data_IF_277343285231
#
_entry.id   IF_277343285231
#
_cell.length_a   1.000
_cell.length_b   1.000
_cell.length_c   1.000
_cell.angle_alpha   90.00
_cell.angle_beta   90.00
_cell.angle_gamma   90.00
#
_symmetry.space_group_name_H-M   'P 1'
#
loop_
_entity.id
_entity.type
_entity.pdbx_description
1 polymer ?
#
# COMPACT_ATOMS: atom_id res chain seq x y z
N UNK A 1 -5.49 -19.19 -38.66
CA UNK A 1 -5.57 -18.01 -37.50
C UNK A 1 -5.90 -18.17 -35.92
N UNK A 2 -5.82 -19.61 -35.73
CA UNK A 2 -5.42 -19.96 -34.88
C UNK A 2 -4.12 -20.01 -33.58
N UNK A 3 -3.21 -19.84 -34.11
CA UNK A 3 -1.65 -19.73 -33.30
C UNK A 3 -1.89 -17.97 -32.86
N UNK A 4 -2.45 -16.84 -33.11
CA UNK A 4 -2.28 -16.04 -32.11
C UNK A 4 -2.99 -16.05 -31.22
N UNK A 5 -4.58 -16.60 -31.01
CA UNK A 5 -5.37 -16.93 -30.02
C UNK A 5 -4.83 -17.60 -28.59
N UNK A 6 -3.69 -18.68 -29.14
CA UNK A 6 -2.65 -19.14 -27.76
C UNK A 6 -1.71 -18.33 -27.38
N UNK A 7 -1.22 -17.21 -27.84
CA UNK A 7 -0.17 -16.83 -27.67
C UNK A 7 -0.57 -15.33 -26.64
N UNK A 8 -1.78 -14.77 -27.04
CA UNK A 8 -2.52 -13.75 -26.59
C UNK A 8 -3.37 -14.60 -24.65
N UNK A 9 -3.49 -15.94 -24.81
CA UNK A 9 -4.15 -16.35 -23.57
C UNK A 9 -2.87 -16.64 -22.66
N UNK A 10 -1.62 -16.81 -22.96
CA UNK A 10 -0.66 -16.50 -22.34
C UNK A 10 0.30 -15.40 -21.75
N UNK A 11 -0.02 -14.64 -22.88
CA UNK A 11 0.39 -13.45 -22.27
C UNK A 11 -0.50 -12.27 -20.90
N UNK A 12 -1.72 -12.80 -20.96
CA UNK A 12 -2.65 -12.17 -20.46
C UNK A 12 -2.62 -12.62 -18.80
N UNK A 13 -2.30 -14.21 -18.88
CA UNK A 13 -1.74 -14.85 -17.80
C UNK A 13 -0.66 -14.84 -17.40
N UNK A 14 0.54 -14.37 -17.85
CA UNK A 14 1.89 -13.54 -17.55
C UNK A 14 1.59 -12.68 -17.17
N UNK A 15 0.78 -11.31 -17.47
CA UNK A 15 0.24 -10.26 -17.23
C UNK A 15 -0.18 -10.20 -15.80
N UNK A 16 -1.58 -11.36 -15.48
CA UNK A 16 -1.98 -11.31 -14.31
C UNK A 16 -1.45 -12.09 -13.52
N UNK A 17 -0.65 -12.76 -13.36
CA UNK A 17 0.44 -13.07 -12.29
C UNK A 17 1.66 -12.18 -12.00
N UNK A 18 2.21 -11.22 -13.21
CA UNK A 18 3.01 -10.18 -12.77
C UNK A 18 2.38 -9.00 -12.15
N UNK A 19 1.33 -8.98 -11.89
CA UNK A 19 0.36 -7.73 -11.34
C UNK A 19 0.08 -8.23 -9.82
N UNK A 20 -0.48 -9.39 -10.07
CA UNK A 20 -0.71 -9.57 -8.34
C UNK A 20 0.49 -10.03 -7.56
N UNK A 21 1.74 -10.24 -8.03
CA UNK A 21 3.42 -9.85 -7.78
C UNK A 21 3.61 -8.84 -7.34
N UNK A 22 3.37 -8.04 -7.96
CA UNK A 22 3.34 -6.49 -7.84
C UNK A 22 3.23 -5.99 -7.14
N UNK A 23 1.54 -5.98 -7.01
CA UNK A 23 0.35 -5.57 -5.66
C UNK A 23 0.92 -6.18 -4.65
N UNK A 24 1.23 -7.59 -4.06
CA UNK A 24 1.80 -8.20 -3.11
C UNK A 24 2.90 -7.68 -2.63
N UNK A 25 3.97 -7.13 -3.51
CA UNK A 25 5.48 -6.28 -3.35
C UNK A 25 4.85 -4.73 -2.52
N UNK A 26 4.22 -4.38 -3.54
CA UNK A 26 3.56 -2.72 -3.11
C UNK A 26 2.83 -2.54 -1.91
N UNK A 27 1.93 -3.65 -1.49
CA UNK A 27 1.26 -3.59 -0.10
C UNK A 27 2.10 -4.27 1.01
N UNK A 28 3.04 -4.62 1.09
CA UNK A 28 4.08 -4.89 1.87
C UNK A 28 4.58 -3.67 2.05
N UNK A 29 5.60 -3.51 0.75
CA UNK A 29 6.24 -2.10 1.21
C UNK A 29 5.49 -0.84 1.92
N UNK A 30 3.87 -0.90 1.48
CA UNK A 30 2.92 0.02 2.33
C UNK A 30 3.12 0.22 3.77
N UNK A 31 3.07 -0.91 4.24
CA UNK A 31 2.86 -1.36 5.72
C UNK A 31 4.53 -0.86 6.16
N UNK A 32 5.63 -1.60 5.73
CA UNK A 32 6.75 -0.79 5.86
C UNK A 32 7.02 0.54 5.88
N UNK A 33 6.20 1.34 5.12
CA UNK A 33 6.62 2.53 4.61
C UNK A 33 5.86 3.87 6.31
N UNK A 34 4.35 3.23 6.56
CA UNK A 34 3.49 3.58 7.51
C UNK A 34 4.41 3.35 8.66
N UNK A 35 5.36 2.33 8.96
CA UNK A 35 6.13 2.13 10.14
C UNK A 35 7.35 2.89 9.82
N UNK A 36 8.18 3.86 8.91
CA UNK A 36 9.21 4.11 8.89
C UNK A 36 10.19 3.33 8.30
N UNK A 37 10.17 2.18 7.94
CA UNK A 37 10.81 0.99 7.60
C UNK A 37 11.07 0.65 8.64
N UNK A 38 11.12 0.54 10.13
CA UNK A 38 11.52 0.09 11.10
C UNK A 38 10.56 -1.16 12.26
N UNK A 39 11.60 -2.02 12.46
CA UNK A 39 10.39 -3.10 13.41
C UNK A 39 9.40 -2.11 14.37
N UNK A 40 8.37 -2.66 14.19
CA UNK A 40 7.05 -2.07 14.81
C UNK A 40 7.36 -2.17 16.53
N UNK A 41 7.87 -3.88 16.82
CA UNK A 41 8.28 -4.01 18.49
C UNK A 41 9.75 -3.15 19.24
N UNK A 42 10.55 -3.68 18.43
CA UNK A 42 11.84 -2.96 19.31
C UNK A 42 12.23 -1.98 18.44
N UNK A 43 11.70 -1.40 17.73
CA UNK A 43 12.02 -0.08 16.82
C UNK A 43 13.43 1.03 16.87
N UNK A 44 14.45 -0.44 16.55
CA UNK A 44 15.95 -0.23 16.41
C UNK A 44 16.31 -0.60 15.02
N UNK A 45 15.55 -2.01 14.69
CA UNK A 45 15.97 -2.54 13.73
C UNK A 45 15.11 -2.18 12.60
N UNK A 46 16.08 -2.69 11.20
CA UNK A 46 15.08 -2.75 10.12
C UNK A 46 14.19 -3.49 9.94
N UNK A 47 12.70 -3.42 9.90
CA UNK A 47 11.83 -4.37 9.13
C UNK A 47 12.13 -5.51 7.53
N UNK A 48 12.60 -6.36 7.70
CA UNK A 48 13.17 -7.71 6.74
C UNK A 48 11.69 -8.37 6.75
N UNK A 49 10.37 -8.05 7.28
CA UNK A 49 9.59 -9.16 7.40
C UNK A 49 8.26 -8.54 7.63
N UNK A 50 7.09 -9.24 7.06
CA UNK A 50 5.80 -8.46 7.67
C UNK A 50 5.61 -9.74 8.79
N UNK A 51 4.76 -9.30 9.74
CA UNK A 51 4.27 -10.78 10.96
C UNK A 51 2.79 -10.11 10.85
N UNK A 52 2.25 -11.14 11.13
CA UNK A 52 0.52 -10.65 11.86
C UNK A 52 0.52 -11.16 13.04
N UNK A 53 -0.10 -9.69 13.65
CA UNK A 53 0.16 -9.83 15.24
C UNK A 53 -0.91 -10.60 15.95
N UNK A 54 -1.93 -11.23 15.30
CA UNK A 54 -2.76 -12.47 15.57
C UNK A 54 -2.34 -13.44 14.38
N UNK A 55 -1.55 -14.36 14.67
CA UNK A 55 -1.37 -15.56 14.13
C UNK A 55 -1.76 -16.11 13.14
N UNK A 56 -1.08 -15.98 11.85
CA UNK A 56 -2.35 -16.99 10.69
C UNK A 56 -2.98 -18.03 11.58
N UNK A 57 -1.78 -19.41 11.91
CA UNK A 57 -1.96 -20.44 12.41
C UNK A 57 -3.13 -20.67 13.91
N UNK A 58 -3.64 -19.56 14.06
CA UNK A 58 -4.79 -19.10 14.93
C UNK A 58 -5.51 -18.24 14.34
N UNK A 59 -6.35 -18.44 12.95
CA UNK A 59 -7.10 -17.76 12.43
C UNK A 59 -6.44 -16.34 12.34
N UNK A 60 -6.21 -16.00 12.38
CA UNK A 60 -5.32 -14.38 11.97
C UNK A 60 -5.73 -14.06 10.67
N UNK A 61 -6.12 -13.04 10.43
CA UNK A 61 -6.62 -12.42 9.21
C UNK A 61 -5.32 -12.06 7.88
N UNK A 62 -4.99 -11.56 6.68
CA UNK A 62 -4.20 -11.23 6.08
C UNK A 62 -5.20 -9.60 5.89
N UNK A 63 -5.87 -8.82 6.56
CA UNK A 63 -5.93 -7.85 6.33
C UNK A 63 -4.80 -6.75 7.06
N UNK A 64 -4.61 -5.68 6.23
CA UNK A 64 -3.71 -4.57 6.37
C UNK A 64 -3.39 -4.43 8.35
N UNK A 65 -4.45 -4.51 8.93
CA UNK A 65 -4.18 -3.98 10.79
C UNK A 65 -3.96 -5.12 11.26
N UNK A 66 -4.33 -6.11 10.89
CA UNK A 66 -3.22 -7.99 11.56
C UNK A 66 -2.17 -7.67 10.81
N UNK A 67 -1.30 -7.08 9.99
CA UNK A 67 0.06 -7.08 9.88
C UNK A 67 0.98 -5.96 10.03
N UNK A 68 2.19 -5.79 10.46
CA UNK A 68 2.99 -5.31 10.96
C UNK A 68 4.40 -5.71 10.85
N UNK A 69 5.11 -4.60 10.39
CA UNK A 69 6.66 -4.64 10.09
C UNK A 69 7.15 -4.94 10.89
N UNK A 70 8.06 -6.36 11.03
CA UNK A 70 9.11 -6.54 11.97
C UNK A 70 10.25 -7.48 11.25
N UNK A 71 11.36 -7.09 12.42
CA UNK A 71 12.77 -7.84 12.22
C UNK A 71 12.47 -9.59 12.56
N UNK A 72 13.75 -9.78 11.81
CA UNK A 72 13.32 -11.30 12.08
C UNK A 72 13.70 -11.98 13.43
N UNK A 73 14.99 -11.10 14.46
CA UNK A 73 15.00 -11.81 15.55
C UNK A 73 12.98 -11.52 16.63
N UNK A 74 12.53 -10.23 16.15
CA UNK A 74 11.46 -10.02 17.24
C UNK A 74 10.45 -11.49 16.44
N UNK A 75 10.22 -11.69 15.43
CA UNK A 75 9.36 -12.61 14.30
C UNK A 75 9.40 -13.50 15.02
N UNK A 76 10.78 -14.19 15.31
CA UNK A 76 11.41 -15.29 15.62
C UNK A 76 10.75 -15.76 17.07
N UNK A 77 11.04 -14.73 17.69
CA UNK A 77 11.18 -14.37 19.58
C UNK A 77 9.46 -14.39 19.92
N UNK A 78 8.84 -14.11 19.10
CA UNK A 78 7.11 -13.89 19.35
C UNK A 78 6.18 -15.14 18.63
N UNK A 79 6.80 -15.94 17.61
CA UNK A 79 6.37 -16.97 16.82
C UNK A 79 5.04 -16.76 16.75
N UNK A 80 4.36 -17.79 17.22
CA UNK A 80 2.86 -18.24 16.73
C UNK A 80 1.94 -17.96 18.03
N UNK A 81 2.53 -16.94 19.07
CA UNK A 81 2.00 -16.38 20.07
C UNK A 81 0.68 -16.19 19.83
N UNK A 82 -0.50 -16.20 20.46
CA UNK A 82 -1.84 -15.24 20.74
C UNK A 82 -1.79 -14.08 21.12
N UNK A 83 -1.06 -14.15 22.25
CA UNK A 83 -1.04 -12.54 23.32
C UNK A 83 0.12 -11.93 22.89
N UNK A 84 0.13 -11.11 21.95
CA UNK A 84 1.57 -10.42 21.43
C UNK A 84 1.71 -9.59 22.53
N UNK A 85 0.90 -8.64 23.18
CA UNK A 85 1.27 -7.53 23.99
C UNK A 85 2.02 -8.24 25.54
N UNK A 86 0.96 -9.17 26.18
CA UNK A 86 1.77 -10.20 26.99
C UNK A 86 3.69 -10.58 26.95
N UNK A 87 3.52 -10.81 25.56
CA UNK A 87 4.67 -11.36 24.51
C UNK A 87 6.00 -10.00 24.56
N UNK A 88 5.53 -9.02 24.21
CA UNK A 88 6.05 -8.00 24.22
C UNK A 88 6.51 -6.98 25.68
N UNK A 89 5.42 -7.03 26.61
CA UNK A 89 5.57 -6.85 27.99
C UNK A 89 7.28 -7.48 28.76
N UNK A 90 7.24 -8.85 28.27
CA UNK A 90 8.19 -9.47 28.92
C UNK A 90 9.63 -9.36 27.84
N UNK A 91 9.26 -8.47 26.92
CA UNK A 91 11.09 -8.04 26.12
C UNK A 91 11.93 -7.01 27.03
N UNK A 92 12.91 -6.64 26.99
CA UNK A 92 13.80 -6.13 27.60
C UNK A 92 13.57 -4.89 26.56
N UNK A 93 13.14 -4.99 25.37
CA UNK A 93 12.91 -3.37 24.69
C UNK A 93 11.54 -2.99 24.21
N UNK A 94 10.27 -3.64 25.53
CA UNK A 94 9.62 -3.06 25.58
C UNK A 94 9.65 -1.59 25.65
N UNK A 95 8.43 -1.45 25.16
CA UNK A 95 8.36 0.41 25.10
C UNK A 95 6.46 0.59 24.95
N UNK A 96 5.88 1.26 25.80
CA UNK A 96 4.47 1.79 26.15
C UNK A 96 4.38 2.42 24.58
N UNK A 97 4.84 3.14 24.22
CA UNK A 97 4.37 4.25 23.02
C UNK A 97 4.25 3.23 21.66
N UNK A 98 5.21 2.58 21.66
CA UNK A 98 5.16 0.95 20.78
C UNK A 98 4.07 0.60 20.73
N UNK A 99 3.68 -0.15 22.18
CA UNK A 99 2.40 -0.91 22.06
C UNK A 99 1.25 -0.40 21.64
N UNK A 100 1.41 0.98 22.10
CA UNK A 100 -0.03 2.03 21.49
C UNK A 100 -0.16 2.00 20.50
N UNK A 101 0.58 2.32 19.54
CA UNK A 101 0.82 2.43 18.26
C UNK A 101 0.48 1.16 17.32
N UNK A 102 1.06 -0.24 17.98
CA UNK A 102 0.32 -1.22 17.64
C UNK A 102 -0.96 -1.62 17.51
N UNK A 103 -1.48 -1.07 19.12
CA UNK A 103 -3.17 -0.99 19.50
C UNK A 103 -3.71 -0.69 18.36
N UNK A 104 -3.21 0.95 18.09
CA UNK A 104 -4.01 1.75 17.34
C UNK A 104 -4.26 1.46 16.15
N UNK A 105 -3.13 0.78 15.63
CA UNK A 105 -2.61 0.12 14.19
C UNK A 105 -3.61 -1.25 13.86
N UNK A 106 -4.03 -2.00 15.28
CA UNK A 106 -4.87 -3.03 14.73
C UNK A 106 -6.14 -2.90 15.32
N UNK A 107 -6.76 -1.65 15.83
CA UNK A 107 -8.09 -1.49 15.86
C UNK A 107 -7.99 0.02 14.69
N UNK A 108 -7.83 -0.07 13.47
CA UNK A 108 -8.07 0.89 12.43
C UNK A 108 -7.84 2.18 12.46
N UNK A 109 -7.40 3.02 13.56
CA UNK A 109 -7.74 4.01 14.13
C UNK A 109 -6.80 5.23 13.23
N UNK A 110 -5.35 4.70 12.99
CA UNK A 110 -4.29 4.88 11.87
C UNK A 110 -4.93 4.75 10.77
N UNK A 111 -5.44 4.03 10.36
CA UNK A 111 -6.01 3.78 9.02
C UNK A 111 -6.88 4.80 7.94
N UNK A 112 -8.09 4.89 8.86
CA UNK A 112 -9.14 5.73 8.42
C UNK A 112 -8.45 6.99 8.77
N UNK A 113 -7.87 7.93 8.98
CA UNK A 113 -6.89 9.17 8.98
C UNK A 113 -5.86 8.89 7.86
N UNK A 114 -5.07 8.46 7.84
CA UNK A 114 -4.20 8.49 6.58
C UNK A 114 -4.92 8.20 5.07
N UNK A 115 -6.44 7.61 5.12
CA UNK A 115 -7.26 7.55 3.86
C UNK A 115 -7.99 8.78 3.66
N UNK A 116 -8.73 9.27 4.69
CA UNK A 116 -8.55 11.02 4.54
C UNK A 116 -7.81 11.80 3.76
N UNK A 117 -6.59 11.83 4.21
CA UNK A 117 -5.60 13.12 3.50
C UNK A 117 -5.51 12.51 2.37
N UNK A 118 -5.58 11.27 1.47
CA UNK A 118 -5.05 10.96 0.41
C UNK A 118 -6.26 10.75 -0.74
N UNK A 119 -7.81 10.45 -0.18
CA UNK A 119 -8.35 11.21 -0.67
C UNK A 119 -8.85 12.54 -1.23
N UNK A 120 -8.58 13.59 0.02
CA UNK A 120 -8.48 14.87 -0.44
C UNK A 120 -7.32 15.25 -1.23
N UNK A 121 -6.10 14.96 -1.00
CA UNK A 121 -4.85 15.37 -2.18
C UNK A 121 -5.26 14.52 -3.44
N UNK A 122 -5.91 13.72 -3.79
CA UNK A 122 -5.91 12.90 -4.94
C UNK A 122 -7.20 13.68 -5.85
N UNK A 123 -8.26 13.76 -4.81
CA UNK A 123 -9.59 14.78 -5.55
C UNK A 123 -8.95 15.81 -5.89
N UNK A 124 -8.39 16.82 -5.11
CA UNK A 124 -7.29 18.43 -5.74
C UNK A 124 -6.57 18.05 -6.73
N UNK A 125 -5.43 17.06 -7.11
CA UNK A 125 -5.04 16.65 -8.13
C UNK A 125 -5.91 16.36 -9.34
N UNK A 126 -7.09 15.30 -9.00
CA UNK A 126 -7.91 15.15 -10.27
C UNK A 126 -8.59 16.46 -10.69
N UNK A 127 -8.83 17.16 -9.98
CA UNK A 127 -9.30 18.93 -10.23
C UNK A 127 -8.95 19.89 -10.72
N UNK A 128 -7.92 20.18 -10.54
CA UNK A 128 -6.58 20.96 -11.14
C UNK A 128 -6.33 20.07 -12.21
N UNK A 129 -6.11 18.76 -12.84
CA UNK A 129 -5.69 18.08 -13.95
C UNK A 129 -7.14 18.54 -15.03
N UNK A 130 -7.83 18.39 -14.50
CA UNK A 130 -9.78 18.81 -15.48
C UNK A 130 -9.64 20.09 -15.58
N UNK A 131 -9.22 21.18 -14.82
CA UNK A 131 -9.35 22.59 -14.79
C UNK A 131 -8.06 22.97 -15.98
N UNK A 132 -6.73 22.04 -16.15
CA UNK A 132 -5.78 22.24 -17.01
C UNK A 132 -6.25 21.68 -18.53
N UNK A 133 -7.14 20.59 -18.68
CA UNK A 133 -7.35 20.40 -19.45
C UNK A 133 -8.46 21.21 -20.67
N UNK A 134 -9.56 21.89 -19.79
CA UNK A 134 -10.54 22.67 -20.25
C UNK A 134 -9.89 23.85 -20.63
N UNK A 135 -8.53 24.50 -20.31
CA UNK A 135 -7.57 25.45 -20.72
C UNK A 135 -7.00 25.25 -21.85
N UNK A 136 -6.70 23.69 -22.46
CA UNK A 136 -6.31 23.33 -23.48
C UNK A 136 -7.13 23.18 -24.89
N UNK A 137 -8.31 23.12 -25.04
CA UNK A 137 -9.20 23.37 -26.08
C UNK A 137 -9.84 24.39 -26.13
N UNK A 138 -8.87 25.57 -26.72
CA UNK A 138 -9.04 26.16 -27.88
C UNK A 138 -9.37 25.92 -29.59
N UNK A 139 -10.43 26.22 -29.92
CA UNK A 139 -10.49 26.05 -31.58
C UNK A 139 -10.16 26.41 -31.92
N UNK A 140 -8.86 26.17 -32.67
CA UNK A 140 -8.45 26.54 -33.84
C UNK A 140 -9.03 26.33 -35.33
N UNK A 141 -9.86 27.57 -35.16
CA UNK A 141 -10.22 27.65 -36.61
C UNK A 141 -10.99 28.80 -36.62
N UNK A 142 -9.98 29.49 -37.46
CA UNK A 142 -10.40 30.30 -38.46
C UNK A 142 -9.64 30.11 -39.95
N UNK A 143 -10.31 29.89 -40.64
CA UNK A 143 -10.38 29.79 -41.98
C UNK A 143 -9.91 30.62 -42.76
N UNK A 144 -9.21 30.64 -43.71
CA UNK A 144 -8.54 31.65 -44.58
C UNK A 144 -9.15 31.25 -46.13
N UNK A 145 -10.17 31.71 -46.34
CA UNK A 145 -10.55 32.10 -47.43
C UNK A 145 -10.04 33.98 -47.78
N UNK A 146 -9.17 33.67 -49.26
CA UNK A 146 -8.88 34.89 -49.76
C UNK A 146 -9.20 34.55 -51.22
N UNK A 147 -9.82 34.91 -51.61
CA UNK A 147 -11.04 34.90 -53.15
C UNK A 147 -10.09 35.91 -53.61
N UNK A 148 -9.30 36.03 -54.57
CA UNK A 148 -8.94 37.13 -55.23
C UNK A 148 -10.08 37.23 -56.38
N UNK A 149 -10.42 38.41 -56.86
CA UNK A 149 -11.00 38.25 -58.43
C UNK A 149 -10.61 39.51 -58.91
N UNK A 150 -10.26 39.50 -59.88
CA UNK A 150 -10.28 40.03 -61.22
C UNK A 150 -9.16 41.23 -61.40
#
# INVERSE_FOLDING_TARGET
MAQYAEHWGELLFNLDHLSKRTARKQFRQDIRYAWGGLCCYCRNEKATSIDHVHPRSKGGSNLKSNLVPACRSCQESKGNRLGWYDWFKEQPFFNQNAADLITDWISNKRFLEQHDERTEHRAEVCTHQSALRMLQDEPSSLGKDCITAA
#
